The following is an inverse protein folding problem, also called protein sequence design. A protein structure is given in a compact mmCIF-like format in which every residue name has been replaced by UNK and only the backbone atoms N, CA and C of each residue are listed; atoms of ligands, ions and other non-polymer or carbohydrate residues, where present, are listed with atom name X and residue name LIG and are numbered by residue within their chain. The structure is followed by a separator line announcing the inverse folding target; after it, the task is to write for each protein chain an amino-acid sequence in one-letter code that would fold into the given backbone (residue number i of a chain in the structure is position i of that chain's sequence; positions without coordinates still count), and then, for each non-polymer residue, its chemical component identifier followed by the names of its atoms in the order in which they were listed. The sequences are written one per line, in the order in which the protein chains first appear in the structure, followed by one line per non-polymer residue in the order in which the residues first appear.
data_IF_645856537693
#
_entry.id   IF_645856537693
#
_cell.length_a   1.000
_cell.length_b   1.000
_cell.length_c   1.000
_cell.angle_alpha   90.00
_cell.angle_beta   90.00
_cell.angle_gamma   90.00
#
_symmetry.space_group_name_H-M   'P 1'
#
loop_
_entity.id
_entity.type
_entity.pdbx_description
1 polymer ?
#
# COMPACT_ATOMS: atom_id res chain seq x y z
N UNK A 1 -29.60 -7.38 -21.44
CA UNK A 1 -28.85 -6.62 -20.67
C UNK A 1 -28.05 -8.04 -19.87
N UNK A 2 -27.18 -8.48 -20.27
CA UNK A 2 -26.23 -9.74 -18.73
C UNK A 2 -25.85 -8.80 -17.48
N UNK A 3 -26.73 -9.07 -16.86
CA UNK A 3 -26.35 -8.62 -15.02
C UNK A 3 -24.75 -8.93 -15.23
N UNK A 4 -24.30 -8.25 -15.11
CA UNK A 4 -22.41 -8.55 -14.89
C UNK A 4 -22.67 -9.11 -13.32
N UNK A 5 -22.06 -10.07 -13.05
CA UNK A 5 -22.12 -10.64 -11.56
C UNK A 5 -21.23 -9.30 -11.10
N UNK A 6 -22.36 -9.07 -10.02
CA UNK A 6 -21.17 -7.43 -9.24
C UNK A 6 -19.69 -7.75 -8.61
N UNK A 7 -18.63 -7.56 -8.88
CA UNK A 7 -17.49 -7.95 -8.51
C UNK A 7 -17.75 -7.58 -6.96
N UNK A 8 -17.07 -7.64 -5.78
CA UNK A 8 -17.32 -7.37 -4.55
C UNK A 8 -17.07 -6.12 -3.87
N UNK A 9 -17.95 -5.47 -3.55
CA UNK A 9 -17.49 -4.30 -3.11
C UNK A 9 -16.51 -4.17 -2.22
N UNK A 10 -16.18 -2.79 -2.07
CA UNK A 10 -15.14 -2.19 -1.81
C UNK A 10 -14.83 -2.22 0.06
N UNK A 11 -16.14 -2.36 0.71
CA UNK A 11 -16.07 -1.94 1.95
C UNK A 11 -15.89 -3.92 2.66
N UNK A 12 -16.65 -4.83 2.02
CA UNK A 12 -16.24 -6.14 2.00
C UNK A 12 -14.94 -6.76 1.89
N UNK A 13 -14.20 -6.01 0.98
CA UNK A 13 -13.09 -6.36 0.73
C UNK A 13 -11.77 -5.84 1.65
N UNK A 14 -12.56 -4.46 2.15
CA UNK A 14 -11.41 -3.53 3.33
C UNK A 14 -11.73 -4.56 4.11
N UNK A 15 -12.97 -4.82 4.84
CA UNK A 15 -13.05 -5.47 6.05
C UNK A 15 -12.46 -7.13 6.04
N UNK A 16 -12.84 -7.89 5.27
CA UNK A 16 -11.60 -9.19 4.83
C UNK A 16 -10.75 -9.21 4.92
N UNK A 17 -9.83 -7.78 4.33
CA UNK A 17 -8.54 -7.83 4.19
C UNK A 17 -7.96 -7.63 5.64
N UNK A 18 -9.05 -6.88 6.82
CA UNK A 18 -8.51 -5.97 7.73
C UNK A 18 -8.23 -7.42 8.85
N UNK A 19 -9.44 -8.41 8.52
CA UNK A 19 -9.88 -9.56 9.35
C UNK A 19 -8.25 -10.35 9.14
N UNK A 20 -7.94 -10.94 8.02
CA UNK A 20 -6.72 -11.59 7.28
C UNK A 20 -5.76 -11.28 8.18
N UNK A 21 -5.48 -9.71 8.35
CA UNK A 21 -4.11 -9.45 8.27
C UNK A 21 -3.65 -9.25 10.22
N UNK A 22 -4.83 -8.88 10.61
CA UNK A 22 -5.42 -9.03 12.28
C UNK A 22 -4.56 -10.67 12.81
N UNK A 23 -5.65 -11.48 11.98
CA UNK A 23 -5.39 -13.01 11.99
C UNK A 23 -4.24 -13.16 12.32
N UNK A 24 -2.92 -13.30 11.55
CA UNK A 24 -1.82 -13.06 11.43
C UNK A 24 -0.57 -12.42 11.60
N UNK A 25 -1.12 -11.61 12.56
CA UNK A 25 -0.79 -10.74 13.41
C UNK A 25 0.17 -9.68 12.67
N UNK A 26 -0.06 -10.09 11.11
CA UNK A 26 0.79 -8.60 10.61
C UNK A 26 0.53 -7.15 10.64
N UNK A 27 -0.39 -7.24 11.64
CA UNK A 27 -0.96 -5.64 12.46
C UNK A 27 -0.61 -5.78 14.14
N UNK A 28 -0.09 -5.13 15.12
CA UNK A 28 -0.44 -4.60 16.07
C UNK A 28 -0.26 -3.70 16.84
N UNK A 29 -1.13 -3.50 17.75
CA UNK A 29 -1.18 -2.36 18.48
C UNK A 29 -0.73 -2.37 19.88
N UNK A 30 -0.12 -1.37 20.45
CA UNK A 30 0.50 -1.40 21.84
C UNK A 30 0.77 0.03 21.87
N UNK A 31 -0.16 0.30 23.02
CA UNK A 31 -0.23 2.12 22.97
C UNK A 31 0.27 2.14 24.59
N UNK A 32 0.94 1.09 25.05
CA UNK A 32 1.83 1.33 26.54
C UNK A 32 3.26 1.44 26.22
N UNK A 33 3.53 0.94 25.45
CA UNK A 33 4.98 0.92 24.78
C UNK A 33 5.24 1.07 23.35
N UNK A 34 4.75 2.44 22.60
CA UNK A 34 4.80 2.78 21.47
C UNK A 34 5.86 1.64 20.18
N UNK A 35 4.89 1.45 19.52
CA UNK A 35 6.31 1.50 18.29
C UNK A 35 7.50 2.50 17.78
N UNK A 36 8.66 2.73 18.11
CA UNK A 36 9.37 4.01 17.68
C UNK A 36 10.28 3.59 16.32
N UNK A 37 10.19 3.84 15.28
CA UNK A 37 10.81 3.93 14.05
C UNK A 37 12.12 4.22 14.01
N UNK A 38 12.75 3.97 12.72
CA UNK A 38 14.05 4.70 12.56
C UNK A 38 14.12 6.11 12.26
N UNK A 39 12.86 7.20 12.10
CA UNK A 39 12.75 8.35 11.75
C UNK A 39 12.38 8.79 13.13
N UNK A 40 12.28 7.78 14.27
CA UNK A 40 11.96 8.52 15.66
C UNK A 40 10.61 8.90 15.94
N UNK A 41 9.89 8.38 15.10
CA UNK A 41 8.42 8.65 15.09
C UNK A 41 7.85 7.67 16.11
N UNK A 42 6.97 7.79 17.09
CA UNK A 42 6.20 7.27 17.87
C UNK A 42 4.77 6.91 17.41
N UNK A 43 4.44 5.13 17.37
CA UNK A 43 3.23 4.85 17.11
C UNK A 43 2.26 3.90 17.58
N UNK A 44 1.47 3.87 18.22
CA UNK A 44 0.47 2.81 18.68
C UNK A 44 0.42 1.76 17.53
N UNK A 45 0.56 1.96 16.30
CA UNK A 45 0.35 0.50 15.47
C UNK A 45 1.33 0.65 14.89
N UNK A 46 1.55 -1.03 14.49
CA UNK A 46 2.28 -1.26 13.05
C UNK A 46 2.05 -2.41 12.59
N UNK A 47 2.31 -2.39 10.90
CA UNK A 47 2.14 -3.01 10.19
C UNK A 47 2.96 -4.11 9.49
N UNK A 48 3.17 -4.69 9.23
CA UNK A 48 4.28 -5.64 8.24
C UNK A 48 3.49 -6.54 7.26
N UNK A 49 3.78 -5.95 5.73
CA UNK A 49 2.82 -6.50 4.77
C UNK A 49 3.92 -7.61 4.76
N UNK A 50 5.32 -7.96 4.91
CA UNK A 50 5.82 -8.74 3.79
C UNK A 50 5.70 -9.91 4.72
N UNK A 51 5.52 -10.02 5.92
CA UNK A 51 4.66 -11.65 6.56
C UNK A 51 3.67 -11.77 5.66
N UNK A 52 3.11 -11.60 5.00
CA UNK A 52 1.80 -11.86 4.62
C UNK A 52 1.86 -13.16 3.36
N UNK A 53 3.37 -12.55 2.80
CA UNK A 53 3.73 -13.85 1.60
C UNK A 53 3.51 -14.77 2.31
N UNK A 54 4.05 -15.39 3.62
CA UNK A 54 4.27 -16.68 4.49
C UNK A 54 3.13 -17.54 4.41
N UNK A 55 1.65 -16.87 3.80
CA UNK A 55 0.22 -17.47 4.51
C UNK A 55 -0.24 -17.97 2.87
N UNK A 56 -0.32 -19.51 2.46
CA UNK A 56 -0.60 -19.30 0.91
C UNK A 56 -1.87 -19.07 0.86
N UNK A 57 -2.87 -19.29 1.79
CA UNK A 57 -4.56 -19.14 1.82
C UNK A 57 -4.90 -17.35 1.43
N UNK A 58 -4.51 -16.76 3.24
CA UNK A 58 -4.11 -15.40 2.84
C UNK A 58 -3.54 -14.84 1.54
N UNK A 59 -2.66 -15.08 1.29
CA UNK A 59 -2.21 -14.64 -0.30
C UNK A 59 -2.71 -14.75 -1.10
N UNK A 60 -3.17 -15.63 -1.54
CA UNK A 60 -4.39 -16.16 -2.54
C UNK A 60 -5.74 -14.81 -2.58
N UNK A 61 -6.24 -15.39 -1.58
CA UNK A 61 -7.18 -13.97 -1.00
C UNK A 61 -6.87 -12.42 -1.34
N UNK A 62 -5.91 -12.30 -0.89
CA UNK A 62 -5.77 -11.30 -0.97
C UNK A 62 -5.45 -10.77 -2.81
N UNK A 63 -4.54 -11.71 -3.38
CA UNK A 63 -4.13 -11.19 -4.72
C UNK A 63 -5.57 -11.18 -5.56
N UNK A 64 -6.75 -12.28 -5.53
CA UNK A 64 -7.79 -11.80 -5.59
C UNK A 64 -8.85 -10.59 -5.45
N UNK A 65 -8.58 -9.98 -4.58
CA UNK A 65 -8.85 -8.75 -4.14
C UNK A 65 -8.13 -7.65 -4.72
N UNK A 66 -6.72 -7.84 -4.86
CA UNK A 66 -5.85 -6.47 -5.76
C UNK A 66 -6.94 -6.66 -6.75
N UNK A 67 -6.69 -8.28 -7.91
CA UNK A 67 -7.28 -8.02 -8.85
C UNK A 67 -8.59 -7.07 -9.20
N UNK A 68 -9.63 -7.81 -7.99
CA UNK A 68 -10.82 -6.94 -8.38
C UNK A 68 -11.07 -5.71 -7.73
N UNK A 69 -10.10 -4.92 -7.48
CA UNK A 69 -9.69 -3.90 -6.93
C UNK A 69 -9.45 -3.33 -8.47
N UNK A 70 -8.18 -3.77 -9.06
CA UNK A 70 -7.60 -2.99 -9.92
C UNK A 70 -8.77 -3.11 -11.14
N UNK A 71 -9.35 -3.97 -11.43
CA UNK A 71 -10.46 -4.08 -12.49
C UNK A 71 -11.58 -3.20 -12.24
N UNK A 72 -12.33 -3.26 -11.16
CA UNK A 72 -13.72 -2.33 -11.11
C UNK A 72 -13.00 -0.74 -10.94
N UNK A 73 -11.68 -0.57 -10.40
CA UNK A 73 -11.72 1.14 -10.24
C UNK A 73 -10.92 1.68 -11.46
N UNK A 74 -10.23 1.15 -12.59
CA UNK A 74 -9.28 1.36 -13.19
C UNK A 74 -9.65 0.68 -14.46
N UNK A 75 -10.12 -0.49 -15.03
CA UNK A 75 -10.50 -1.00 -15.94
C UNK A 75 -10.33 -2.49 -16.27
N UNK A 76 -10.46 -3.26 -17.17
CA UNK A 76 -10.18 -4.56 -17.78
C UNK A 76 -9.16 -4.15 -18.53
N UNK A 77 -8.29 -3.35 -19.86
CA UNK A 77 -7.89 -3.33 -20.71
C UNK A 77 -7.53 -1.66 -20.46
N UNK A 78 -7.34 -1.34 -19.52
CA UNK A 78 -6.18 0.07 -19.17
C UNK A 78 -5.32 -0.20 -18.74
N UNK A 79 -4.57 -1.27 -18.22
CA UNK A 79 -3.11 -1.57 -17.78
C UNK A 79 -2.80 -2.97 -19.00
N UNK A 80 -0.82 -2.88 -19.44
CA UNK A 80 -0.78 -2.96 -20.04
C UNK A 80 0.56 -3.89 -19.36
N UNK A 81 1.28 -3.22 -18.39
CA UNK A 81 2.39 -3.78 -17.53
C UNK A 81 2.30 -3.69 -15.87
N UNK A 82 2.92 -4.77 -15.28
CA UNK A 82 2.52 -4.76 -13.83
C UNK A 82 4.13 -4.32 -13.39
N UNK A 83 4.42 -3.42 -12.55
CA UNK A 83 5.54 -3.34 -12.12
C UNK A 83 6.01 -3.28 -10.55
N UNK A 84 6.62 -3.84 -9.44
CA UNK A 84 6.53 -4.34 -8.45
C UNK A 84 7.97 -3.05 -7.94
N UNK A 85 7.87 -2.02 -6.53
CA UNK A 85 8.66 -1.59 -6.32
C UNK A 85 9.40 -2.39 -5.36
N UNK A 86 11.38 -2.39 -5.44
CA UNK A 86 11.91 -3.13 -4.79
C UNK A 86 11.76 -2.82 -3.43
N UNK A 87 11.64 -3.34 -2.11
CA UNK A 87 11.94 -4.85 -2.40
C UNK A 87 10.19 -5.60 -2.32
N UNK A 88 9.92 -5.28 -0.84
CA UNK A 88 7.91 -5.67 -0.57
C UNK A 88 7.22 -5.38 -1.68
N UNK A 89 7.24 -4.45 -2.79
CA UNK A 89 6.14 -4.82 -3.61
C UNK A 89 6.68 -5.97 -4.65
N UNK A 90 7.56 -6.63 -5.02
CA UNK A 90 7.86 -7.59 -5.97
C UNK A 90 6.88 -8.45 -5.84
N UNK A 91 6.42 -9.35 -4.29
CA UNK A 91 5.90 -10.67 -4.48
C UNK A 91 4.91 -10.49 -4.87
N UNK A 92 3.66 -9.47 -4.46
CA UNK A 92 2.53 -9.15 -4.79
C UNK A 92 2.51 -8.43 -6.63
N UNK A 93 3.48 -7.89 -6.76
CA UNK A 93 3.43 -7.38 -8.19
C UNK A 93 3.27 -8.60 -9.36
N UNK A 94 4.11 -9.64 -8.59
CA UNK A 94 4.05 -10.90 -9.51
C UNK A 94 3.05 -11.72 -9.73
N UNK A 95 2.07 -11.57 -7.91
CA UNK A 95 1.15 -12.64 -8.25
C UNK A 95 0.02 -11.94 -8.66
N UNK A 96 -0.09 -10.47 -8.80
CA UNK A 96 -0.87 -9.64 -9.76
C UNK A 96 -0.67 -9.86 -11.27
N UNK A 97 0.45 -9.41 -11.72
CA UNK A 97 0.43 -9.96 -13.30
C UNK A 97 0.04 -10.98 -13.28
N UNK A 98 0.33 -12.28 -12.77
CA UNK A 98 0.11 -12.99 -13.24
C UNK A 98 -1.61 -13.70 -13.33
N UNK A 99 -2.20 -12.92 -12.38
CA UNK A 99 -3.95 -13.27 -12.11
C UNK A 99 -4.19 -12.15 -13.55
N UNK A 100 -3.59 -11.32 -13.65
CA UNK A 100 -3.98 -9.90 -15.00
C UNK A 100 -3.75 -10.15 -16.42
N UNK A 101 -2.96 -11.53 -16.07
CA UNK A 101 -2.08 -12.30 -17.58
C UNK A 101 -1.38 -10.76 -17.93
N UNK A 102 -0.39 -10.77 -17.57
CA UNK A 102 0.25 -9.39 -17.62
C UNK A 102 1.73 -9.33 -17.69
N UNK A 103 2.84 -8.46 -18.60
CA UNK A 103 3.77 -9.05 -18.20
C UNK A 103 4.22 -8.33 -17.26
N UNK A 104 5.29 -8.29 -16.12
CA UNK A 104 6.23 -8.20 -15.03
C UNK A 104 6.98 -7.31 -15.09
N UNK A 105 7.33 -6.31 -14.53
CA UNK A 105 8.62 -5.79 -13.95
C UNK A 105 9.04 -5.79 -12.63
N UNK A 106 10.26 -5.03 -12.33
CA UNK A 106 10.57 -4.78 -11.30
C UNK A 106 11.44 -3.39 -11.21
N UNK A 107 11.42 -2.51 -10.07
CA UNK A 107 12.24 -1.17 -10.16
C UNK A 107 12.58 -1.08 -8.76
N UNK A 108 13.97 -0.80 -9.09
CA UNK A 108 14.91 -0.82 -8.16
C UNK A 108 15.12 0.66 -7.08
N UNK A 109 15.26 0.61 -6.56
CA UNK A 109 15.31 1.77 -5.73
C UNK A 109 16.72 2.94 -6.14
N UNK A 110 17.56 2.25 -6.66
CA UNK A 110 19.04 2.83 -7.12
C UNK A 110 18.67 2.41 -8.70
N UNK A 111 19.37 3.28 -9.13
CA UNK A 111 20.00 2.82 -10.90
C UNK A 111 20.95 2.24 -10.52
N UNK A 112 21.03 0.89 -11.69
CA UNK A 112 22.38 0.40 -11.90
C UNK A 112 23.02 0.03 -13.55
N UNK A 113 24.24 1.04 -13.37
CA UNK A 113 24.58 1.03 -14.53
C UNK A 113 24.09 2.64 -15.12
N UNK A 114 24.35 2.44 -16.11
CA UNK A 114 23.39 4.15 -17.44
C UNK A 114 22.69 3.70 -18.11
N UNK A 115 21.81 4.41 -18.19
CA UNK A 115 20.65 4.78 -19.63
C UNK A 115 19.53 4.24 -18.92
N UNK A 116 18.23 4.73 -20.05
CA UNK A 116 17.14 5.41 -19.49
C UNK A 116 16.47 4.09 -18.69
N UNK A 117 16.81 3.08 -18.63
CA UNK A 117 16.67 1.50 -18.09
C UNK A 117 17.05 1.60 -16.84
N UNK A 118 18.51 1.97 -16.34
CA UNK A 118 19.01 1.63 -15.29
C UNK A 118 18.05 1.08 -14.10
N UNK A 119 16.94 1.58 -13.93
CA UNK A 119 16.06 1.30 -12.63
C UNK A 119 15.08 0.21 -12.90
N UNK A 120 14.92 -0.18 -14.07
CA UNK A 120 13.99 -1.14 -14.79
C UNK A 120 14.27 -2.55 -15.07
N UNK A 121 13.90 -3.36 -14.53
CA UNK A 121 14.54 -4.88 -14.20
C UNK A 121 12.92 -5.77 -14.85
N UNK A 122 13.38 -6.60 -15.97
CA UNK A 122 12.23 -7.19 -16.97
C UNK A 122 12.12 -6.64 -18.61
N UNK A 123 11.52 -6.28 -19.41
CA UNK A 123 11.15 -6.26 -20.68
C UNK A 123 10.60 -4.73 -20.56
N UNK A 124 11.35 -3.54 -20.69
CA UNK A 124 10.80 -2.30 -21.20
C UNK A 124 10.12 -1.95 -22.64
N UNK A 125 8.50 -1.97 -22.48
CA UNK A 125 7.80 -2.01 -24.02
C UNK A 125 7.65 -0.41 -23.95
N UNK A 126 8.04 0.64 -24.63
CA UNK A 126 7.93 1.97 -25.20
C UNK A 126 6.38 2.35 -25.20
N UNK A 127 6.04 3.19 -24.11
CA UNK A 127 4.43 3.50 -23.98
C UNK A 127 3.12 3.23 -23.57
N UNK A 128 3.94 1.91 -22.79
CA UNK A 128 3.16 1.02 -21.97
C UNK A 128 2.17 1.49 -21.01
N UNK A 129 0.95 0.91 -20.65
CA UNK A 129 1.04 1.63 -19.05
C UNK A 129 0.72 1.10 -17.93
N UNK A 130 2.01 1.33 -17.22
CA UNK A 130 2.41 0.54 -16.25
C UNK A 130 1.67 0.67 -14.93
N UNK A 131 0.97 -0.38 -14.53
CA UNK A 131 0.48 -0.35 -13.17
C UNK A 131 1.78 -0.41 -11.86
N UNK A 132 2.20 0.48 -11.06
CA UNK A 132 3.04 0.39 -10.09
C UNK A 132 2.24 -0.35 -8.69
N UNK A 133 3.06 -1.52 -7.78
CA UNK A 133 2.39 -2.15 -6.95
C UNK A 133 3.64 -2.25 -6.42
N UNK A 134 2.99 -1.50 -4.76
CA UNK A 134 3.96 -1.99 -3.57
C UNK A 134 3.10 -2.42 -2.87
N UNK A 135 3.53 -3.03 -1.52
CA UNK A 135 2.94 -4.02 -0.10
C UNK A 135 2.27 -2.61 0.54
N UNK A 136 2.61 -1.73 0.61
CA UNK A 136 1.77 -0.24 1.51
C UNK A 136 2.32 1.11 1.05
N UNK A 137 1.25 2.08 1.25
CA UNK A 137 1.59 3.91 1.20
C UNK A 137 1.45 4.27 2.74
N UNK A 138 2.25 5.07 2.95
CA UNK A 138 2.26 6.02 4.17
C UNK A 138 1.89 7.39 3.75
N UNK A 139 3.18 8.12 3.13
CA UNK A 139 2.28 9.57 2.77
C UNK A 139 2.69 10.04 0.94
N UNK A 140 3.26 8.60 0.53
CA UNK A 140 3.38 8.59 -0.21
C UNK A 140 5.15 8.91 -1.33
N UNK A 141 5.66 9.33 -0.05
CA UNK A 141 7.04 9.54 -0.97
C UNK A 141 8.14 9.03 -1.34
N UNK A 142 7.60 7.67 -1.21
CA UNK A 142 8.55 6.69 -2.26
C UNK A 142 7.89 6.28 -3.35
N UNK A 143 7.22 6.72 -3.53
CA UNK A 143 5.88 6.18 -4.90
C UNK A 143 6.45 7.04 -5.83
N UNK A 144 7.11 8.55 -5.13
CA UNK A 144 7.86 9.78 -6.24
C UNK A 144 8.83 9.01 -7.01
N UNK A 145 9.69 8.64 -6.28
CA UNK A 145 11.16 7.98 -7.16
C UNK A 145 10.56 6.82 -7.92
N UNK A 146 9.61 5.52 -7.80
CA UNK A 146 9.14 4.78 -8.79
C UNK A 146 8.95 5.40 -10.10
N UNK A 147 7.68 5.86 -9.85
CA UNK A 147 7.10 6.45 -10.87
C UNK A 147 8.08 7.35 -11.77
N UNK A 148 9.01 8.01 -11.32
CA UNK A 148 9.45 8.73 -12.28
C UNK A 148 10.48 7.92 -12.73
N UNK A 149 11.18 6.66 -12.53
CA UNK A 149 11.85 5.61 -13.12
C UNK A 149 11.37 4.91 -14.00
N UNK A 150 10.10 4.86 -14.26
CA UNK A 150 9.05 4.22 -15.04
C UNK A 150 9.02 4.66 -16.14
N UNK A 151 8.35 6.54 -15.78
CA UNK A 151 8.63 7.12 -16.82
C UNK A 151 9.89 7.97 -17.86
N UNK A 152 11.03 7.51 -16.95
CA UNK A 152 11.91 7.88 -17.57
C UNK A 152 12.56 6.38 -18.48
N UNK A 153 11.85 5.63 -18.05
CA UNK A 153 12.13 4.34 -19.21
C UNK A 153 10.98 4.17 -20.66
N UNK A 154 10.19 5.46 -20.33
CA UNK A 154 9.51 5.67 -21.56
C UNK A 154 8.23 5.13 -21.63
N UNK A 155 7.41 4.93 -20.73
CA UNK A 155 6.34 3.89 -19.97
C UNK A 155 5.47 5.12 -19.45
N UNK A 156 3.75 4.98 -19.31
CA UNK A 156 2.85 5.61 -18.35
C UNK A 156 2.63 5.10 -17.62
N UNK A 157 2.59 5.85 -16.11
CA UNK A 157 2.01 5.45 -14.59
C UNK A 157 1.14 6.06 -14.00
N UNK A 158 -0.31 5.93 -14.32
CA UNK A 158 -1.48 6.97 -13.43
C UNK A 158 -1.93 6.37 -12.43
N UNK A 159 -1.44 5.21 -12.03
CA UNK A 159 -2.04 4.24 -11.36
C UNK A 159 -1.20 3.64 -10.29
N UNK A 160 -1.02 3.82 -8.60
CA UNK A 160 -0.32 2.85 -7.87
C UNK A 160 -1.41 2.21 -6.92
N UNK A 161 -1.25 0.54 -6.64
CA UNK A 161 -2.11 -0.11 -6.26
C UNK A 161 -1.21 -0.59 -4.60
N UNK A 162 -1.52 -0.80 -3.76
CA UNK A 162 -1.16 -0.98 -2.74
C UNK A 162 -1.71 -2.05 -1.53
N UNK A 163 -1.57 -2.89 -0.75
CA UNK A 163 -2.24 -3.72 0.03
C UNK A 163 -3.11 -2.72 1.06
N UNK A 164 -2.05 -1.91 1.36
CA UNK A 164 -2.74 -1.28 2.43
C UNK A 164 -1.85 0.24 2.75
N UNK A 165 -3.13 1.22 3.15
CA UNK A 165 -2.85 2.51 2.88
C UNK A 165 -3.16 3.41 4.34
N UNK A 166 -2.27 3.91 4.86
CA UNK A 166 -1.84 4.22 6.34
C UNK A 166 -3.35 5.26 6.21
N UNK A 167 -3.80 6.09 5.34
CA UNK A 167 -4.85 7.13 5.18
C UNK A 167 -5.08 7.96 6.48
N UNK A 168 -3.94 8.33 7.00
CA UNK A 168 -3.79 9.35 8.13
C UNK A 168 -3.28 10.88 8.22
N UNK A 169 -2.58 11.00 6.94
CA UNK A 169 -1.79 12.00 6.43
C UNK A 169 -2.98 12.62 5.62
N UNK A 170 -3.44 13.61 6.26
CA UNK A 170 -4.39 14.60 5.07
C UNK A 170 -3.94 15.10 3.87
N UNK A 171 -2.77 14.88 3.66
CA UNK A 171 -1.99 15.30 2.33
C UNK A 171 -1.92 14.59 0.87
N UNK A 172 -1.66 13.35 2.35
CA UNK A 172 -1.05 11.79 0.69
C UNK A 172 -1.39 11.86 -0.47
N UNK A 173 -3.05 11.62 -0.28
CA UNK A 173 -3.92 11.45 -1.56
C UNK A 173 -3.48 12.71 -2.35
N UNK A 174 -3.54 13.96 -2.07
CA UNK A 174 -3.45 15.28 -2.77
C UNK A 174 -1.89 15.33 -3.23
N UNK A 175 -1.23 14.30 -2.67
CA UNK A 175 0.53 14.53 -2.70
C UNK A 175 0.31 14.20 -4.13
N UNK A 176 0.04 12.49 -3.94
CA UNK A 176 0.14 11.50 -5.19
C UNK A 176 -0.69 11.75 -5.83
N UNK A 177 -1.81 12.79 -6.25
CA UNK A 177 -2.25 13.00 -7.12
C UNK A 177 -1.82 14.31 -8.14
N UNK A 178 -1.06 15.04 -7.47
CA UNK A 178 -0.25 16.26 -8.33
C UNK A 178 0.68 15.62 -8.71
N UNK A 179 1.30 14.43 -8.40
CA UNK A 179 2.22 13.80 -9.44
C UNK A 179 1.68 13.00 -10.36
N UNK A 180 0.16 13.30 -10.67
CA UNK A 180 -0.37 11.83 -11.60
C UNK A 180 -0.65 10.81 -11.19
N UNK A 181 -0.70 10.41 -10.07
CA UNK A 181 -0.74 8.76 -9.22
C UNK A 181 -2.05 9.26 -8.66
N UNK A 182 -3.20 7.91 -9.01
CA UNK A 182 -4.39 7.61 -8.20
C UNK A 182 -3.81 6.32 -7.25
N UNK A 183 -4.29 6.80 -6.42
CA UNK A 183 -3.79 5.73 -5.01
C UNK A 183 -4.71 4.44 -5.20
N UNK A 184 -4.48 3.24 -5.14
CA UNK A 184 -5.92 2.60 -4.93
C UNK A 184 -5.14 1.51 -3.62
N UNK A 185 -6.25 0.69 -2.98
CA UNK A 185 -5.97 0.09 -1.52
C UNK A 185 -7.03 -0.99 -1.18
N UNK A 186 -6.73 -2.15 -0.91
CA UNK A 186 -7.25 -2.86 0.01
C UNK A 186 -7.92 -2.55 1.48
N UNK A 187 -6.79 -1.99 1.88
CA UNK A 187 -7.19 -1.32 3.67
C UNK A 187 -6.69 0.10 3.97
N UNK A 188 -7.45 0.55 4.45
CA UNK A 188 -6.85 0.99 5.55
C UNK A 188 -6.61 1.44 7.00
N UNK A 189 -6.09 1.84 7.63
CA UNK A 189 -5.77 2.04 9.52
C UNK A 189 -7.31 1.92 9.64
N UNK A 190 -8.21 3.22 9.36
CA UNK A 190 -9.67 3.21 9.34
C UNK A 190 -10.41 1.95 9.53
N UNK A 191 -10.72 1.38 8.44
CA UNK A 191 -11.49 -0.21 8.37
C UNK A 191 -10.33 -1.03 9.28
N UNK A 192 -9.20 -1.15 10.05
CA UNK A 192 -8.80 -1.88 10.70
C UNK A 192 -9.47 -1.47 12.18
N UNK A 193 -9.34 -0.69 12.74
CA UNK A 193 -9.98 -0.24 13.70
C UNK A 193 -11.36 -0.66 13.85
N UNK A 194 -12.32 -0.19 12.85
CA UNK A 194 -13.76 -0.74 12.29
C UNK A 194 -13.58 -2.02 13.24
N UNK A 195 -13.23 -3.19 11.84
CA UNK A 195 -12.75 -4.46 12.12
C UNK A 195 -12.51 -5.03 13.67
N UNK A 196 -11.82 -4.14 14.32
CA UNK A 196 -10.89 -4.34 15.87
C UNK A 196 -12.12 -4.27 16.87
N UNK A 197 -12.71 -3.03 16.69
CA UNK A 197 -13.63 -2.59 17.74
C UNK A 197 -14.51 -3.35 17.84
N UNK A 198 -15.11 -4.13 16.35
CA UNK A 198 -16.55 -5.13 16.28
C UNK A 198 -15.98 -6.34 16.88
N UNK A 199 -14.92 -6.67 16.22
CA UNK A 199 -14.37 -8.09 17.04
C UNK A 199 -14.54 -8.22 18.36
N UNK A 200 -14.62 -7.40 19.71
CA UNK A 200 -14.31 -7.17 20.72
C UNK A 200 -13.12 -8.01 21.54
N UNK A 201 -12.08 -8.46 20.66
CA UNK A 201 -11.15 -9.17 21.37
C UNK A 201 -10.12 -7.97 21.51
N UNK A 202 -10.03 -6.97 21.49
CA UNK A 202 -8.90 -6.16 22.00
C UNK A 202 -9.43 -5.03 23.02
N UNK A 203 -8.51 -4.31 23.91
CA UNK A 203 -9.13 -3.41 25.34
C UNK A 203 -9.16 -2.26 24.30
N UNK A 204 -10.25 -2.04 25.25
CA UNK A 204 -11.48 -0.53 24.72
C UNK A 204 -10.27 0.81 24.80
N UNK A 205 -9.46 1.04 25.83
CA UNK A 205 -8.60 1.54 26.32
C UNK A 205 -7.21 1.72 24.91
N UNK A 206 -6.86 0.27 24.35
CA UNK A 206 -5.87 0.45 23.54
C UNK A 206 -6.59 0.95 22.28
N UNK A 207 -7.79 0.49 21.67
CA UNK A 207 -8.56 1.13 20.41
C UNK A 207 -8.81 2.58 20.50
N UNK A 208 -8.87 3.10 21.32
CA UNK A 208 -9.09 4.55 21.74
C UNK A 208 -7.51 5.31 21.52
N UNK A 209 -6.39 4.89 21.94
CA UNK A 209 -5.25 5.50 21.94
C UNK A 209 -4.88 5.11 20.29
N UNK A 210 -4.82 4.16 19.79
CA UNK A 210 -5.41 3.83 18.07
C UNK A 210 -6.25 5.20 17.57
N UNK A 211 -7.01 4.98 17.70
CA UNK A 211 -8.04 6.39 17.37
C UNK A 211 -7.72 7.80 17.32
N UNK A 212 -7.06 8.05 18.76
CA UNK A 212 -6.12 8.97 18.67
C UNK A 212 -5.52 9.63 17.94
N UNK A 213 -4.65 8.61 17.99
CA UNK A 213 -3.12 8.78 16.87
C UNK A 213 -3.86 8.70 15.42
N UNK A 214 -4.60 7.79 14.79
CA UNK A 214 -5.36 8.04 13.68
C UNK A 214 -5.56 9.42 13.47
N UNK A 215 -6.19 10.23 13.86
CA UNK A 215 -7.17 11.18 13.91
C UNK A 215 -5.79 12.59 14.36
N UNK A 216 -4.94 12.31 15.36
CA UNK A 216 -3.73 13.46 14.81
C UNK A 216 -2.56 12.76 15.12
N UNK A 217 -1.78 12.19 14.64
CA UNK A 217 -0.85 11.24 14.13
C UNK A 217 0.21 11.89 14.66
N UNK A 218 0.96 13.32 14.36
CA UNK A 218 1.75 13.98 14.95
C UNK A 218 1.38 14.61 16.25
N UNK A 219 0.52 14.68 16.62
CA UNK A 219 0.12 15.41 18.08
C UNK A 219 0.52 14.51 18.89
N UNK A 220 -0.33 12.93 18.85
CA UNK A 220 0.09 11.67 19.52
C UNK A 220 1.59 10.91 19.50
N UNK A 221 2.26 11.28 18.20
CA UNK A 221 3.95 10.75 18.27
C UNK A 221 4.25 11.67 19.67
N UNK A 222 4.05 12.80 18.95
CA UNK A 222 5.23 14.08 19.85
C UNK A 222 5.25 13.85 21.31
N UNK A 223 3.03 13.30 22.18
CA UNK A 223 2.62 13.22 23.37
C UNK A 223 3.69 12.14 23.86
N UNK A 224 4.14 11.39 23.03
CA UNK A 224 4.67 9.71 23.66
C UNK A 224 5.79 9.96 23.05
N UNK A 225 7.03 10.75 23.16
CA UNK A 225 8.44 10.74 23.02
C UNK A 225 9.06 10.24 21.78
N UNK A 226 7.92 10.39 20.49
CA UNK A 226 8.51 10.72 19.48
C UNK A 226 8.43 11.92 18.71
N UNK A 227 8.62 12.67 17.42
CA UNK A 227 9.08 13.81 16.77
C UNK A 227 7.35 13.91 16.67
N UNK A 228 7.74 15.42 16.52
CA UNK A 228 6.20 16.37 16.37
C UNK A 228 6.23 16.71 14.71
N UNK A 229 7.11 15.98 13.40
CA UNK A 229 6.72 16.52 12.30
C UNK A 229 6.87 15.26 11.47
N UNK A 230 6.34 15.07 10.40
CA UNK A 230 5.91 13.89 9.46
C UNK A 230 6.42 14.24 8.35
N UNK A 231 7.68 13.90 7.99
CA UNK A 231 8.72 14.63 6.27
C UNK A 231 9.22 15.81 6.13
N UNK A 232 9.50 15.51 7.63
CA UNK A 232 10.98 17.14 8.16
C UNK A 232 12.29 16.54 6.97
N UNK A 233 12.63 17.99 6.09
CA UNK A 233 13.95 17.28 4.94
C UNK A 233 14.86 16.44 5.87
N UNK A 234 14.73 15.15 4.65
CA UNK A 234 16.11 14.77 4.47
C UNK A 234 17.17 15.06 4.18
N UNK A 235 18.09 15.41 5.27
CA UNK A 235 19.48 15.75 5.26
C UNK A 235 19.91 15.10 4.25
#
# INVERSE_FOLDING_TARGET
MVKAASLVDRQTIAHQTARMMLEVKAIHFNAEKPFIFTSGWASPVYTDCRKLISYPRLRAGLMDFAATTILRDIGYESIDCVAGGETAGIPFAAWIADRLMLPMQYIRKKPKGFGRNAQIEGEVVEGARTLLVEDLATDGGSKVTFADAIRNAGQTVDHCFVLFFYDIFPTARADLKAIGLDLHALVTWWDVLEVAKASGHFDAGVLAEVEAFLKQPTQWSAAHGGKSEFGGPKS
#
